data_IF_266064075659
#
_entry.id   IF_266064075659
#
_cell.length_a   1.000
_cell.length_b   1.000
_cell.length_c   1.000
_cell.angle_alpha   90.00
_cell.angle_beta   90.00
_cell.angle_gamma   90.00
#
_symmetry.space_group_name_H-M   'P 1'
#
loop_
_entity.id
_entity.type
_entity.pdbx_description
1 polymer ?
#
# COMPACT_ATOMS: atom_id res chain seq x y z
N UNK A 1 6.04 -3.76 22.09
CA UNK A 1 5.42 -4.89 20.87
C UNK A 1 4.79 -4.85 20.70
N UNK A 2 3.21 -3.60 21.09
CA UNK A 2 2.44 -3.59 20.24
C UNK A 2 1.68 -2.97 18.93
N UNK A 3 2.94 -2.66 18.16
CA UNK A 3 3.14 -1.98 17.09
C UNK A 3 3.26 -3.56 15.90
N UNK A 4 3.26 -4.59 16.22
CA UNK A 4 3.66 -5.74 15.71
C UNK A 4 2.28 -6.24 15.34
N UNK A 5 1.41 -5.87 16.28
CA UNK A 5 0.02 -6.24 16.07
C UNK A 5 -0.62 -5.80 14.74
N UNK A 6 -0.01 -4.85 14.65
CA UNK A 6 -0.90 -3.43 13.86
C UNK A 6 -0.35 -3.86 12.65
N UNK A 7 1.11 -4.24 12.70
CA UNK A 7 2.08 -4.71 10.86
C UNK A 7 1.22 -6.17 10.71
N UNK A 8 0.91 -6.91 11.73
CA UNK A 8 0.11 -8.38 11.31
C UNK A 8 -1.39 -8.48 10.60
N UNK A 9 -2.24 -6.99 11.58
CA UNK A 9 -3.50 -6.14 10.73
C UNK A 9 -2.98 -6.14 9.29
N UNK A 10 -2.11 -5.29 9.20
CA UNK A 10 -1.84 -5.12 7.95
C UNK A 10 -1.48 -5.88 7.02
N UNK A 11 -0.70 -6.70 6.89
CA UNK A 11 -0.25 -8.01 6.58
C UNK A 11 -1.53 -9.03 6.03
N UNK A 12 -2.44 -8.97 6.90
CA UNK A 12 -3.84 -10.20 6.94
C UNK A 12 -4.61 -8.92 6.08
N UNK A 13 -5.02 -7.68 6.27
CA UNK A 13 -5.72 -6.30 5.83
C UNK A 13 -5.24 -6.55 3.86
N UNK A 14 -4.10 -6.14 3.78
CA UNK A 14 -3.77 -6.04 2.32
C UNK A 14 -3.11 -7.26 1.85
N UNK A 15 -3.14 -8.74 2.45
CA UNK A 15 -2.91 -9.82 1.86
C UNK A 15 -4.45 -10.08 1.32
N UNK A 16 -5.19 -10.23 1.72
CA UNK A 16 -6.78 -10.18 1.36
C UNK A 16 -7.51 -9.67 0.55
N UNK A 17 -6.86 -8.25 0.18
CA UNK A 17 -7.37 -6.99 -0.31
C UNK A 17 -7.28 -7.72 -1.79
N UNK A 18 -6.18 -8.08 -2.46
CA UNK A 18 -5.80 -8.13 -3.78
C UNK A 18 -7.14 -9.20 -4.17
N UNK A 19 -6.90 -10.85 -3.58
CA UNK A 19 -7.94 -11.71 -4.20
C UNK A 19 -9.32 -11.38 -4.23
N UNK A 20 -9.92 -10.38 -2.70
CA UNK A 20 -11.52 -9.73 -2.89
C UNK A 20 -11.62 -8.98 -3.88
N UNK A 21 -11.04 -7.84 -4.06
CA UNK A 21 -10.80 -6.88 -5.14
C UNK A 21 -10.86 -7.44 -6.38
N UNK A 22 -10.58 -8.50 -6.70
CA UNK A 22 -10.13 -9.13 -8.25
C UNK A 22 -11.60 -10.11 -8.12
N UNK A 23 -11.82 -10.61 -7.47
CA UNK A 23 -13.65 -11.15 -7.30
C UNK A 23 -14.48 -10.17 -7.12
N UNK A 24 -14.19 -8.74 -6.56
CA UNK A 24 -15.01 -8.02 -6.95
C UNK A 24 -15.41 -7.10 -8.04
N UNK A 25 -14.24 -6.91 -9.19
CA UNK A 25 -14.01 -6.51 -10.20
C UNK A 25 -15.14 -7.32 -11.07
N UNK A 26 -14.71 -8.62 -11.05
CA UNK A 26 -15.43 -9.75 -11.91
C UNK A 26 -17.34 -9.99 -11.43
N UNK A 27 -17.20 -9.23 -10.29
CA UNK A 27 -18.73 -9.73 -9.93
C UNK A 27 -19.35 -8.11 -10.57
N UNK A 28 -18.64 -6.98 -10.15
CA UNK A 28 -19.55 -5.91 -10.88
C UNK A 28 -19.12 -5.50 -12.04
N UNK A 29 -18.01 -6.43 -12.94
CA UNK A 29 -18.11 -6.43 -14.36
C UNK A 29 -17.62 -5.31 -14.70
N UNK A 30 -16.72 -3.91 -14.24
CA UNK A 30 -16.32 -3.08 -14.40
C UNK A 30 -15.28 -2.64 -13.27
N UNK A 31 -13.75 -2.15 -13.67
CA UNK A 31 -12.98 -2.00 -12.94
C UNK A 31 -13.38 -0.55 -12.09
N UNK A 32 -14.09 0.04 -12.80
CA UNK A 32 -14.02 1.81 -12.43
C UNK A 32 -15.37 1.54 -10.62
N UNK A 33 -16.45 0.08 -10.95
CA UNK A 33 -17.48 0.44 -10.08
C UNK A 33 -16.80 -0.28 -8.92
N UNK A 34 -15.86 -0.88 -9.57
CA UNK A 34 -15.01 -1.61 -8.16
C UNK A 34 -14.41 -0.54 -7.16
N UNK A 35 -13.06 -0.03 -8.19
CA UNK A 35 -12.64 1.22 -7.35
C UNK A 35 -13.60 2.51 -6.94
N UNK A 36 -14.58 2.48 -7.22
CA UNK A 36 -15.27 3.42 -6.64
C UNK A 36 -16.40 2.97 -5.26
N UNK A 37 -16.26 2.10 -5.05
CA UNK A 37 -16.46 0.54 -3.72
C UNK A 37 -15.16 1.09 -3.05
N UNK A 38 -14.08 0.98 -3.28
CA UNK A 38 -12.84 1.45 -3.22
C UNK A 38 -12.33 2.55 -2.23
N UNK A 39 -12.90 3.84 -3.22
CA UNK A 39 -13.24 4.83 -2.38
C UNK A 39 -14.31 5.30 -1.63
N UNK A 40 -15.03 4.59 -1.77
CA UNK A 40 -16.16 5.00 -0.38
C UNK A 40 -15.24 4.08 0.83
N UNK A 41 -15.33 2.99 0.77
CA UNK A 41 -14.45 2.74 1.84
C UNK A 41 -13.16 3.86 2.76
N UNK A 42 -12.56 3.80 1.69
CA UNK A 42 -11.03 4.96 1.85
C UNK A 42 -11.85 6.21 2.74
N UNK A 43 -12.46 6.67 2.21
CA UNK A 43 -13.30 7.62 2.82
C UNK A 43 -14.15 7.29 4.40
N UNK A 44 -14.89 6.35 4.42
CA UNK A 44 -15.43 6.13 5.81
C UNK A 44 -14.36 5.71 6.58
N UNK A 45 -13.02 4.83 6.39
CA UNK A 45 -11.84 4.53 7.59
C UNK A 45 -11.15 5.72 7.66
N UNK A 46 -10.78 6.56 6.24
CA UNK A 46 -9.62 7.58 6.25
C UNK A 46 -9.86 8.83 6.81
N UNK A 47 -11.50 9.21 6.99
CA UNK A 47 -11.93 10.41 6.91
C UNK A 47 -12.91 10.51 8.03
N UNK A 48 -14.18 9.47 8.15
CA UNK A 48 -15.07 9.54 9.41
C UNK A 48 -13.96 9.12 10.90
N UNK A 49 -13.65 7.66 10.69
CA UNK A 49 -12.91 7.51 11.90
C UNK A 49 -11.53 8.29 12.55
N UNK A 50 -11.02 9.09 11.52
CA UNK A 50 -10.39 9.82 12.22
C UNK A 50 -10.82 11.25 12.29
N UNK A 51 -11.60 11.59 11.76
CA UNK A 51 -12.88 13.05 12.42
C UNK A 51 -13.40 12.28 13.94
N UNK A 52 -14.29 11.14 14.16
CA UNK A 52 -14.52 10.68 15.49
C UNK A 52 -13.43 11.18 16.27
N UNK A 53 -12.40 10.52 16.51
CA UNK A 53 -11.87 10.23 17.44
C UNK A 53 -10.64 11.51 17.58
N UNK A 54 -10.48 12.65 16.26
CA UNK A 54 -10.19 13.41 17.13
C UNK A 54 -10.93 14.95 17.52
N UNK A 55 -12.14 14.55 17.56
CA UNK A 55 -13.17 15.55 17.84
C UNK A 55 -13.14 15.33 19.22
N UNK A 56 -13.74 13.73 19.68
CA UNK A 56 -13.41 12.99 21.11
C UNK A 56 -12.00 13.78 21.85
N UNK A 57 -10.83 13.54 20.90
CA UNK A 57 -9.41 14.34 21.68
C UNK A 57 -9.82 15.76 21.73
N UNK A 58 -10.81 16.66 21.08
CA UNK A 58 -10.47 17.91 21.05
C UNK A 58 -8.95 18.86 20.20
N UNK A 59 -8.53 17.89 19.49
CA UNK A 59 -7.45 18.35 18.68
C UNK A 59 -7.97 18.74 17.79
N UNK A 60 -9.12 19.07 16.87
CA UNK A 60 -9.58 19.39 15.62
C UNK A 60 -9.07 20.59 15.34
N UNK A 61 -8.59 21.78 16.23
CA UNK A 61 -7.61 22.76 15.90
C UNK A 61 -6.97 22.85 14.76
N UNK A 62 -7.19 24.34 13.80
CA UNK A 62 -6.04 24.77 12.91
C UNK A 62 -4.53 24.98 13.53
N UNK A 63 -4.61 24.68 15.09
CA UNK A 63 -3.74 24.94 15.55
C UNK A 63 -2.48 23.86 15.86
N UNK A 64 -3.33 22.62 15.40
CA UNK A 64 -2.74 21.19 15.53
C UNK A 64 -2.33 20.86 14.30
N UNK A 65 -2.92 21.55 12.94
CA UNK A 65 -2.80 20.96 11.55
C UNK A 65 -1.37 21.93 10.92
N UNK A 66 -0.23 21.31 10.97
CA UNK A 66 0.71 21.81 10.21
C UNK A 66 0.95 22.32 8.28
N UNK A 67 0.68 23.45 7.95
CA UNK A 67 1.11 23.13 6.43
C UNK A 67 1.95 21.76 5.74
N UNK A 68 2.91 21.87 6.44
CA UNK A 68 4.00 21.17 5.92
C UNK A 68 3.18 19.48 6.26
N UNK A 69 2.87 19.18 7.30
CA UNK A 69 2.26 17.70 7.84
C UNK A 69 0.83 18.15 6.66
N UNK A 70 0.25 18.62 6.88
CA UNK A 70 -0.92 18.41 5.75
C UNK A 70 -0.54 18.18 4.17
N UNK A 71 0.16 18.71 3.75
CA UNK A 71 0.64 18.45 2.32
C UNK A 71 1.32 17.24 2.19
N UNK A 72 2.05 17.06 2.95
CA UNK A 72 3.31 15.67 2.99
C UNK A 72 1.78 14.52 3.07
N UNK A 73 1.30 14.85 4.20
CA UNK A 73 0.31 13.22 4.02
C UNK A 73 -1.06 13.31 2.84
N UNK A 74 -1.23 14.31 2.35
CA UNK A 74 -2.02 14.21 1.27
C UNK A 74 -1.12 13.84 0.11
N UNK A 75 -0.19 13.97 -0.11
CA UNK A 75 0.83 13.48 -1.24
C UNK A 75 1.13 11.94 -1.00
N UNK A 76 1.02 11.73 0.14
CA UNK A 76 1.14 10.22 0.81
C UNK A 76 -0.24 9.13 0.26
N UNK A 77 -1.53 10.19 -0.01
CA UNK A 77 -2.82 9.68 0.01
C UNK A 77 -2.94 9.56 -1.23
N UNK A 78 -2.28 10.41 -2.09
CA UNK A 78 -3.11 10.32 -3.50
C UNK A 78 -1.82 9.34 -4.07
N UNK A 79 -0.45 9.25 -3.71
CA UNK A 79 0.11 8.09 -3.97
C UNK A 79 -0.62 6.76 -3.78
N UNK A 80 -0.75 6.63 -2.79
CA UNK A 80 -1.52 5.50 -2.03
C UNK A 80 -2.66 4.87 -3.57
N UNK A 81 -3.69 6.14 -3.07
CA UNK A 81 -4.80 6.03 -4.50
C UNK A 81 -4.31 5.71 -5.89
N UNK A 82 -3.40 6.30 -5.84
CA UNK A 82 -3.13 5.68 -7.85
C UNK A 82 -2.17 4.53 -7.59
N UNK A 83 -1.63 3.70 -6.49
CA UNK A 83 -1.19 2.81 -6.11
C UNK A 83 -2.39 1.74 -6.37
N UNK A 84 -3.60 1.96 -5.75
CA UNK A 84 -5.01 1.42 -5.97
C UNK A 84 -5.46 0.90 -7.17
N UNK A 85 -5.80 2.26 -8.10
CA UNK A 85 -6.05 1.95 -8.84
C UNK A 85 -5.23 1.64 -10.54
N UNK A 86 -3.63 1.43 -10.08
CA UNK A 86 -2.75 0.69 -10.53
C UNK A 86 -2.80 -0.69 -10.77
N UNK A 87 -3.61 -1.35 -9.26
CA UNK A 87 -3.62 -2.57 -9.38
C UNK A 87 -4.77 -2.88 -9.90
N UNK A 88 -5.60 -2.12 -9.95
CA UNK A 88 -7.27 -2.19 -10.78
C UNK A 88 -7.10 -2.87 -12.11
N UNK A 89 -6.35 -2.03 -12.73
CA UNK A 89 -6.03 -2.13 -13.98
C UNK A 89 -4.90 -2.99 -14.19
N UNK A 90 -4.36 -3.55 -13.41
CA UNK A 90 -3.39 -4.63 -13.60
C UNK A 90 -4.50 -6.09 -13.94
N UNK A 91 -5.12 -6.20 -12.83
CA UNK A 91 -6.19 -7.06 -12.60
C UNK A 91 -7.14 -6.69 -14.21
N UNK A 92 -7.25 -6.03 -14.54
CA UNK A 92 -8.37 -5.69 -16.04
C UNK A 92 -7.28 -5.79 -16.94
N UNK A 93 -6.32 -5.95 -16.74
CA UNK A 93 -5.38 -6.36 -18.07
C UNK A 93 -4.91 -7.93 -17.78
N UNK A 94 -5.60 -8.54 -17.21
CA UNK A 94 -5.53 -9.95 -17.28
C UNK A 94 -4.66 -10.18 -16.33
N UNK A 95 -4.30 -9.42 -15.06
CA UNK A 95 -3.02 -9.78 -14.11
C UNK A 95 -4.19 -10.84 -12.65
N UNK A 96 -3.35 -11.73 -12.32
CA UNK A 96 -4.43 -12.09 -11.41
C UNK A 96 -3.44 -11.79 -9.84
N UNK A 97 -4.30 -11.82 -8.80
CA UNK A 97 -3.98 -11.91 -7.26
C UNK A 97 -2.58 -12.44 -7.35
N UNK A 98 -2.24 -13.68 -7.37
CA UNK A 98 -1.68 -14.93 -7.16
C UNK A 98 -0.27 -14.09 -7.88
N UNK A 99 -0.38 -13.34 -8.74
CA UNK A 99 0.95 -12.51 -9.62
C UNK A 99 1.07 -11.39 -9.21
N UNK A 100 -0.03 -10.50 -9.12
CA UNK A 100 0.12 -9.02 -9.43
C UNK A 100 0.53 -8.52 -7.90
N UNK A 101 -0.15 -9.07 -6.86
CA UNK A 101 -0.11 -8.92 -5.38
C UNK A 101 1.61 -9.11 -4.91
N UNK A 102 2.40 -10.38 -4.79
CA UNK A 102 3.41 -10.40 -4.77
C UNK A 102 4.11 -9.94 -5.20
N UNK A 103 4.41 -8.86 -6.30
CA UNK A 103 5.17 -8.52 -7.02
C UNK A 103 5.09 -6.84 -6.72
N UNK A 104 4.09 -6.50 -6.29
CA UNK A 104 3.42 -5.31 -5.65
C UNK A 104 4.62 -5.32 -3.94
N UNK A 105 4.18 -5.99 -3.62
CA UNK A 105 4.66 -6.27 -2.15
C UNK A 105 6.20 -6.88 -2.28
N UNK A 106 6.85 -7.16 -3.43
CA UNK A 106 7.91 -7.73 -2.62
C UNK A 106 8.85 -6.49 -3.33
N UNK A 107 8.27 -5.91 -4.80
CA UNK A 107 8.78 -4.22 -5.18
C UNK A 107 8.94 -3.22 -4.25
N UNK A 108 7.46 -2.49 -3.79
CA UNK A 108 7.18 -1.66 -2.94
C UNK A 108 8.05 -1.53 -1.86
N UNK A 109 8.63 -2.33 -0.91
CA UNK A 109 9.68 -2.05 0.06
C UNK A 109 10.89 -1.58 -0.37
N UNK A 110 11.52 -2.14 -1.52
CA UNK A 110 12.52 -1.44 -2.32
C UNK A 110 12.28 -0.30 -2.62
N UNK A 111 11.09 0.19 -2.97
CA UNK A 111 11.27 1.59 -3.08
C UNK A 111 10.99 2.56 -2.31
N UNK A 112 10.51 1.96 -1.10
CA UNK A 112 10.37 2.88 0.16
C UNK A 112 11.88 2.76 0.99
N UNK A 113 12.58 2.31 0.56
CA UNK A 113 14.05 1.59 1.28
C UNK A 113 14.88 2.93 0.40
N UNK A 114 14.99 2.54 -1.02
CA UNK A 114 14.95 3.97 -1.82
C UNK A 114 15.12 4.96 -1.67
N UNK A 115 13.80 5.53 -1.70
CA UNK A 115 13.45 7.05 -0.89
C UNK A 115 13.52 7.39 0.46
N UNK A 116 13.55 6.18 1.45
CA UNK A 116 14.17 6.64 2.91
C UNK A 116 15.59 7.16 2.61
N UNK A 117 15.99 6.36 1.73
CA UNK A 117 17.97 6.52 1.99
C UNK A 117 18.55 8.00 1.04
N UNK A 118 17.38 8.49 0.09
CA UNK A 118 17.33 9.53 -0.60
C UNK A 118 16.71 11.09 0.55
N UNK A 119 15.57 10.82 1.45
CA UNK A 119 15.46 12.09 1.91
C UNK A 119 15.89 11.89 2.96
N UNK A 120 16.10 10.78 4.03
CA UNK A 120 16.96 10.65 5.06
C UNK A 120 18.39 9.40 4.98
N UNK A 121 19.69 10.39 4.03
CA UNK A 121 20.98 9.29 3.91
C UNK A 121 21.23 9.52 5.17
N UNK A 122 21.60 8.12 5.51
CA UNK A 122 22.69 6.94 6.35
C UNK A 122 24.13 7.95 6.85
N UNK A 123 24.25 8.65 8.10
CA UNK A 123 25.06 9.07 8.54
C UNK A 123 26.03 8.38 8.72
N UNK A 124 26.15 6.89 8.90
CA UNK A 124 27.30 5.78 8.79
C UNK A 124 26.40 4.40 7.50
N UNK A 125 27.61 4.55 7.21
CA UNK A 125 27.40 3.07 5.70
C UNK A 125 26.08 2.18 6.32
N UNK A 126 25.28 1.98 5.49
CA UNK A 126 24.46 1.33 5.81
C UNK A 126 24.77 -0.43 5.88
N UNK A 127 24.29 -0.92 6.77
CA UNK A 127 24.79 -2.90 6.70
C UNK A 127 25.00 -3.68 5.58
N UNK A 128 25.81 -4.08 4.62
CA UNK A 128 25.50 -4.80 3.56
C UNK A 128 24.53 -5.97 3.80
N UNK A 129 24.23 -6.24 4.77
CA UNK A 129 22.63 -7.64 4.91
C UNK A 129 21.83 -6.55 4.41
N UNK A 130 21.78 -5.23 4.59
CA UNK A 130 20.29 -4.10 4.02
C UNK A 130 20.58 -4.88 2.19
N UNK A 131 21.31 -4.95 1.49
CA UNK A 131 21.36 -5.01 0.42
C UNK A 131 21.14 -6.50 -0.55
N UNK A 132 21.70 -7.18 0.75
CA UNK A 132 21.43 -8.75 0.27
C UNK A 132 19.53 -9.01 0.81
N UNK A 133 18.56 -8.44 1.76
CA UNK A 133 17.96 -8.16 1.84
C UNK A 133 16.78 -7.95 0.48
N UNK A 134 17.29 -6.53 -0.02
CA UNK A 134 16.74 -6.35 -1.57
C UNK A 134 16.69 -7.26 -2.17
N UNK A 135 18.09 -7.96 -2.09
CA UNK A 135 18.29 -8.99 -3.92
C UNK A 135 17.20 -10.08 -3.15
N UNK A 136 17.28 -10.69 -2.38
CA UNK A 136 16.50 -12.18 -1.73
C UNK A 136 14.90 -10.87 -1.94
N UNK A 137 14.37 -10.20 -1.61
CA UNK A 137 12.95 -9.72 -1.89
C UNK A 137 12.91 -9.26 -3.81
N UNK A 138 13.65 -8.98 -4.68
CA UNK A 138 13.58 -9.29 -6.13
C UNK A 138 13.67 -10.46 -6.59
N UNK A 139 14.34 -11.29 -5.77
CA UNK A 139 14.66 -12.72 -5.98
C UNK A 139 13.25 -13.64 -5.82
N UNK A 140 12.62 -13.28 -4.73
CA UNK A 140 11.60 -13.54 -4.71
C UNK A 140 10.57 -13.35 -5.28
N UNK A 141 10.33 -11.80 -5.84
CA UNK A 141 9.37 -11.19 -7.11
C UNK A 141 9.52 -12.19 -8.09
N UNK A 142 10.59 -12.18 -8.75
CA UNK A 142 11.14 -12.62 -10.03
C UNK A 142 10.72 -14.32 -10.15
N UNK A 143 10.97 -15.23 -8.77
CA UNK A 143 10.31 -16.64 -8.82
C UNK A 143 9.08 -16.19 -9.01
N UNK A 144 8.01 -15.61 -8.05
CA UNK A 144 6.81 -15.75 -8.52
C UNK A 144 6.50 -15.53 -9.61
N UNK A 145 6.87 -14.61 -10.53
CA UNK A 145 7.15 -14.33 -12.26
C UNK A 145 7.55 -15.30 -13.06
N UNK A 146 8.41 -16.15 -12.88
CA UNK A 146 8.96 -17.19 -13.93
C UNK A 146 8.37 -18.81 -13.12
N UNK A 147 7.89 -18.99 -12.54
CA UNK A 147 7.40 -19.91 -12.12
C UNK A 147 5.56 -19.84 -11.93
N UNK A 148 5.10 -18.63 -12.76
CA UNK A 148 3.64 -18.90 -12.76
C UNK A 148 3.14 -19.80 -14.12
N UNK A 149 2.24 -20.68 -13.41
CA UNK A 149 1.44 -21.78 -14.10
C UNK A 149 1.01 -20.88 -15.47
N UNK A 150 1.59 -21.18 -16.63
CA UNK A 150 1.06 -20.98 -18.01
C UNK A 150 -0.46 -21.71 -18.13
N UNK A 151 -1.52 -20.67 -18.17
CA UNK A 151 -2.59 -21.58 -18.63
C UNK A 151 -2.79 -21.87 -20.09
#
# INVERSE_FOLDING_TARGET
MSWLWFVGGAVLSWGTYGVLLHQGQIRLGNPLRALLCVGVAYFLIGVVVPLAVLSYQGTLGARDFSAGGVTTALVAGVLGAIGAVCIIYAFRSGGLPFYVMPLVFGGAPLVNVLVSLAIHPPKTAPNPMLYVGFLLASIGAALVLYYRPQA
#
